data_IF_579848594016
#
_entry.id   IF_579848594016
#
_cell.length_a   1.000
_cell.length_b   1.000
_cell.length_c   1.000
_cell.angle_alpha   90.00
_cell.angle_beta   90.00
_cell.angle_gamma   90.00
#
_symmetry.space_group_name_H-M   'P 1'
#
loop_
_entity.id
_entity.type
_entity.pdbx_description
1 polymer ?
#
# COMPACT_ATOMS: atom_id res chain seq x y z
N UNK A 1 1.82 13.30 -5.83
CA UNK A 1 2.23 12.15 -4.50
C UNK A 1 3.60 12.76 -3.62
N UNK A 2 4.26 12.38 -4.57
CA UNK A 2 5.89 12.68 -4.26
C UNK A 2 6.15 14.00 -4.12
N UNK A 3 4.97 15.02 -4.76
CA UNK A 3 5.49 16.71 -4.78
C UNK A 3 4.20 16.85 -3.53
N UNK A 4 5.12 16.96 -2.43
CA UNK A 4 4.44 17.78 -0.98
C UNK A 4 3.35 18.82 -1.85
N UNK A 5 3.74 19.86 -2.54
CA UNK A 5 2.47 20.99 -2.74
C UNK A 5 1.02 19.86 -3.43
N UNK A 6 1.66 19.53 -4.03
CA UNK A 6 0.19 18.35 -5.25
C UNK A 6 -0.90 17.59 -3.93
N UNK A 7 0.30 17.29 -3.08
CA UNK A 7 -0.36 16.27 -2.12
C UNK A 7 -1.28 17.17 -0.95
N UNK A 8 -0.71 18.50 -1.05
CA UNK A 8 -1.69 19.74 0.29
C UNK A 8 -2.59 19.84 -0.32
N UNK A 9 -2.42 20.23 -2.24
CA UNK A 9 -3.71 20.81 -2.95
C UNK A 9 -4.67 19.95 -2.71
N UNK A 10 -4.48 18.24 -3.20
CA UNK A 10 -5.28 17.09 -3.36
C UNK A 10 -5.83 16.89 -2.29
N UNK A 11 -5.34 16.88 -1.28
CA UNK A 11 -5.84 16.94 -0.04
C UNK A 11 -7.05 17.73 0.33
N UNK A 12 -7.04 19.03 0.42
CA UNK A 12 -7.62 20.50 0.38
C UNK A 12 -8.72 20.13 -0.30
N UNK A 13 -8.79 20.02 -1.60
CA UNK A 13 -9.74 19.84 -2.79
C UNK A 13 -10.68 18.52 -2.74
N UNK A 14 -10.11 17.39 -1.59
CA UNK A 14 -10.83 16.59 -1.35
C UNK A 14 -11.52 16.78 -0.08
N UNK A 15 -11.20 17.42 0.73
CA UNK A 15 -11.74 17.60 1.88
C UNK A 15 -13.11 18.78 1.37
N UNK A 16 -12.54 19.85 0.95
CA UNK A 16 -13.82 20.38 0.58
C UNK A 16 -15.05 19.80 -0.37
N UNK A 17 -14.47 18.82 -1.09
CA UNK A 17 -15.61 17.83 -1.68
C UNK A 17 -16.43 16.92 -0.93
N UNK A 18 -15.98 16.73 0.34
CA UNK A 18 -16.48 15.51 1.50
C UNK A 18 -16.99 16.72 2.81
N UNK A 19 -17.39 18.03 2.39
CA UNK A 19 -18.35 18.91 3.57
C UNK A 19 -16.86 19.24 4.58
N UNK A 20 -15.30 18.88 4.39
CA UNK A 20 -14.41 19.35 5.47
C UNK A 20 -13.86 18.14 6.18
N UNK A 21 -14.52 16.99 5.71
CA UNK A 21 -13.97 15.46 6.39
C UNK A 21 -13.38 14.69 5.37
N UNK A 22 -12.02 13.79 5.86
CA UNK A 22 -11.38 13.28 5.05
C UNK A 22 -11.48 11.53 5.80
N UNK A 23 -12.80 10.95 6.09
CA UNK A 23 -12.76 9.81 6.73
C UNK A 23 -12.22 8.40 6.74
N UNK A 24 -11.48 8.89 5.08
CA UNK A 24 -10.59 7.16 4.68
C UNK A 24 -9.55 7.84 3.90
N UNK A 25 -8.34 7.55 4.16
CA UNK A 25 -7.35 7.72 3.04
C UNK A 25 -6.61 6.48 2.47
N UNK A 26 -6.29 6.35 1.40
CA UNK A 26 -5.55 5.02 0.84
C UNK A 26 -4.73 5.43 -0.47
N UNK A 27 -3.34 4.95 0.30
CA UNK A 27 -2.11 5.13 -0.18
C UNK A 27 -1.71 3.94 -1.23
N UNK A 28 -2.57 3.64 -2.38
CA UNK A 28 -2.38 2.63 -3.37
C UNK A 28 -1.19 2.82 -4.77
N UNK A 29 -1.63 4.13 -5.04
CA UNK A 29 -0.71 4.29 -5.99
C UNK A 29 1.06 3.90 -6.02
N UNK A 30 1.15 3.06 -7.08
CA UNK A 30 2.89 2.41 -7.05
C UNK A 30 3.01 2.40 -8.75
N UNK A 31 4.60 2.15 -8.35
CA UNK A 31 4.70 1.76 -9.76
C UNK A 31 5.77 0.62 -9.60
N UNK A 32 6.66 -0.18 -10.81
CA UNK A 32 7.51 -1.27 -10.53
C UNK A 32 8.79 -1.07 -11.87
N UNK A 33 9.82 -1.16 -11.08
CA UNK A 33 11.03 -0.90 -12.40
C UNK A 33 12.04 -2.36 -11.57
N UNK A 34 11.38 -3.49 -12.06
CA UNK A 34 12.34 -4.85 -11.75
C UNK A 34 13.63 -4.73 -12.59
N UNK A 35 14.98 -5.11 -12.19
CA UNK A 35 15.95 -5.45 -12.18
C UNK A 35 17.02 -6.06 -11.32
N UNK A 36 17.72 -6.79 -11.70
CA UNK A 36 19.01 -7.38 -11.11
C UNK A 36 19.43 -6.38 -10.45
N UNK A 37 20.33 -6.96 -8.87
CA UNK A 37 20.86 -5.71 -8.31
C UNK A 37 21.98 -5.09 -8.75
N UNK A 38 22.84 -6.02 -9.67
CA UNK A 38 23.95 -5.21 -10.62
C UNK A 38 23.53 -4.34 -11.52
N UNK A 39 22.09 -4.49 -12.18
CA UNK A 39 21.81 -3.16 -12.86
C UNK A 39 20.97 -2.53 -12.75
N UNK A 40 20.74 -2.33 -11.45
CA UNK A 40 19.64 -1.43 -10.83
C UNK A 40 20.37 0.16 -10.76
N UNK A 41 19.82 1.00 -11.04
CA UNK A 41 20.51 2.37 -11.20
C UNK A 41 20.13 3.00 -9.64
N UNK A 42 20.83 3.74 -9.39
CA UNK A 42 20.43 4.82 -8.07
C UNK A 42 19.01 5.58 -8.67
N UNK A 43 19.05 5.97 -9.50
CA UNK A 43 17.75 6.58 -10.10
C UNK A 43 16.32 5.94 -9.58
N UNK A 44 16.84 4.78 -10.09
CA UNK A 44 15.32 3.38 -9.98
C UNK A 44 15.15 3.23 -8.59
N UNK A 45 16.51 3.24 -7.83
CA UNK A 45 15.95 3.16 -6.37
C UNK A 45 15.60 4.39 -5.70
N UNK A 46 15.93 5.55 -6.34
CA UNK A 46 14.89 7.23 -5.44
C UNK A 46 13.75 7.21 -5.85
N UNK A 47 13.62 6.82 -7.47
CA UNK A 47 11.35 6.57 -7.68
C UNK A 47 10.89 6.13 -7.03
N UNK A 48 11.47 4.74 -6.84
CA UNK A 48 10.73 4.60 -6.06
C UNK A 48 10.10 4.45 -4.66
N UNK A 49 11.60 4.73 -3.66
CA UNK A 49 10.97 5.70 -2.52
C UNK A 49 10.37 6.97 -2.51
N UNK A 50 10.70 7.52 -3.75
CA UNK A 50 10.17 8.76 -3.63
C UNK A 50 8.36 8.44 -4.01
N UNK A 51 7.80 7.54 -4.94
CA UNK A 51 6.44 7.43 -5.32
C UNK A 51 5.92 6.77 -3.79
N UNK A 52 6.62 5.62 -3.52
CA UNK A 52 5.90 4.70 -2.60
C UNK A 52 6.23 5.42 -1.29
N UNK A 53 7.32 5.48 -0.44
CA UNK A 53 7.09 6.10 0.97
C UNK A 53 7.08 7.21 1.03
N UNK A 54 8.20 8.18 0.29
CA UNK A 54 7.15 9.81 -0.12
C UNK A 54 6.45 10.03 -0.17
N UNK A 55 5.89 9.43 -1.23
CA UNK A 55 4.33 9.44 -1.30
C UNK A 55 3.06 9.30 -0.18
N UNK A 56 3.25 8.07 0.16
CA UNK A 56 2.79 7.85 1.53
C UNK A 56 2.77 9.05 2.57
N UNK A 57 3.75 9.34 2.83
CA UNK A 57 4.18 9.97 4.08
C UNK A 57 3.43 11.89 3.65
N UNK A 58 3.70 12.11 2.54
CA UNK A 58 3.16 13.76 1.69
C UNK A 58 1.40 13.54 2.05
N UNK A 59 0.61 12.36 1.47
CA UNK A 59 -0.61 12.19 1.58
C UNK A 59 -1.09 11.62 2.87
N UNK A 60 -0.37 11.23 3.72
CA UNK A 60 -1.04 11.34 4.90
C UNK A 60 -0.99 12.42 6.07
N UNK A 61 0.65 13.09 5.49
CA UNK A 61 0.66 14.38 6.47
C UNK A 61 -0.14 15.64 6.15
N UNK A 62 -0.48 15.16 4.44
CA UNK A 62 -1.71 16.29 3.82
C UNK A 62 -3.18 16.11 4.66
N UNK A 63 -3.70 14.78 4.75
CA UNK A 63 -4.89 14.24 4.76
C UNK A 63 -5.45 14.45 6.24
N UNK A 64 -4.12 14.74 7.39
CA UNK A 64 -4.55 14.30 8.41
C UNK A 64 -5.02 15.55 9.21
N UNK A 65 -5.00 16.80 8.36
CA UNK A 65 -6.01 17.89 9.29
C UNK A 65 -7.49 17.83 9.20
N UNK A 66 -7.73 16.88 7.95
CA UNK A 66 -8.92 17.14 7.58
C UNK A 66 -9.76 15.70 8.19
N UNK A 67 -8.79 14.21 8.53
CA UNK A 67 -9.23 13.33 9.24
C UNK A 67 -9.98 13.12 10.73
N UNK A 68 -10.98 12.80 10.56
CA UNK A 68 -12.06 12.69 11.95
C UNK A 68 -11.42 12.38 13.42
N UNK A 69 -11.46 12.18 14.28
CA UNK A 69 -10.77 11.92 15.49
C UNK A 69 -11.86 11.54 16.30
N UNK A 70 -12.93 11.13 16.02
CA UNK A 70 -13.83 10.67 16.05
C UNK A 70 -14.21 9.04 16.52
N UNK A 71 -13.01 8.11 15.90
CA UNK A 71 -13.02 7.17 15.81
C UNK A 71 -13.53 6.44 13.95
N UNK A 72 -13.75 7.16 13.53
CA UNK A 72 -14.25 7.06 11.99
C UNK A 72 -13.31 7.20 10.82
N UNK A 73 -11.80 8.01 11.65
CA UNK A 73 -10.83 8.31 10.66
C UNK A 73 -9.65 6.65 10.17
N UNK A 74 -9.83 6.64 9.07
CA UNK A 74 -8.60 5.48 8.37
C UNK A 74 -7.91 5.84 7.71
N UNK A 75 -6.54 5.48 7.75
CA UNK A 75 -5.04 5.55 6.95
C UNK A 75 -4.93 3.68 6.28
N UNK A 76 -5.48 3.76 5.10
CA UNK A 76 -4.69 2.22 4.83
C UNK A 76 -3.78 2.24 3.48
N UNK A 77 -2.88 1.86 3.75
CA UNK A 77 -1.12 2.15 2.88
C UNK A 77 -1.15 0.42 2.47
N UNK A 78 -0.75 0.52 1.41
CA UNK A 78 -0.29 -0.58 0.24
C UNK A 78 1.14 -1.29 0.23
N UNK A 79 1.36 -2.24 1.06
CA UNK A 79 2.84 -2.51 0.72
C UNK A 79 2.39 -4.20 -0.20
N UNK A 80 3.00 -4.68 -0.02
CA UNK A 80 3.33 -5.86 -1.12
C UNK A 80 4.00 -7.61 0.18
N UNK A 81 3.90 -8.36 -0.70
CA UNK A 81 4.60 -9.57 -0.05
C UNK A 81 5.77 -9.59 -0.49
N UNK A 82 6.35 -8.63 -1.47
CA UNK A 82 7.78 -8.26 -1.70
C UNK A 82 8.27 -7.22 -0.15
N UNK A 83 7.62 -6.80 -0.33
CA UNK A 83 8.15 -5.60 1.57
C UNK A 83 8.14 -6.81 2.29
N UNK A 84 7.23 -8.13 2.44
CA UNK A 84 7.02 -8.78 3.81
C UNK A 84 8.61 -9.48 3.55
N UNK A 85 8.90 -10.60 2.13
CA UNK A 85 9.92 -11.45 2.39
C UNK A 85 10.88 -11.14 1.31
N UNK A 86 11.24 -10.10 0.81
CA UNK A 86 11.60 -9.94 -0.50
C UNK A 86 11.11 -10.30 -1.92
N UNK A 87 11.63 -10.07 -3.24
CA UNK A 87 11.60 -11.05 -4.20
C UNK A 87 12.82 -10.50 -5.29
N UNK A 88 13.01 -11.36 -5.95
CA UNK A 88 14.24 -11.51 -6.59
C UNK A 88 13.74 -10.25 -8.07
N UNK A 89 14.81 -9.69 -8.59
CA UNK A 89 15.13 -8.77 -8.88
C UNK A 89 14.47 -7.36 -8.88
N UNK A 90 14.13 -7.51 -7.50
CA UNK A 90 12.86 -5.99 -7.00
C UNK A 90 13.38 -5.70 -5.68
N UNK A 91 14.90 -5.40 -5.27
CA UNK A 91 15.35 -5.04 -4.32
C UNK A 91 15.37 -3.40 -4.03
N UNK A 92 14.77 -2.35 -5.00
CA UNK A 92 14.07 -1.31 -4.80
C UNK A 92 12.79 -1.40 -4.25
N UNK A 93 12.19 -1.98 -4.83
CA UNK A 93 10.44 -2.34 -5.00
C UNK A 93 10.45 -2.91 -3.10
N UNK A 94 11.15 -3.93 -3.06
CA UNK A 94 11.09 -4.37 -1.78
C UNK A 94 11.31 -3.72 -0.31
N UNK A 95 12.37 -2.96 -0.64
CA UNK A 95 13.10 -1.95 0.06
C UNK A 95 12.25 -0.61 0.24
N UNK A 96 11.45 -0.34 -0.54
CA UNK A 96 10.23 0.92 -0.54
C UNK A 96 9.12 0.40 0.57
N UNK A 97 8.53 -0.61 -0.06
CA UNK A 97 7.36 -1.45 0.29
C UNK A 97 7.44 -2.01 1.70
N UNK A 98 8.85 -2.28 2.35
CA UNK A 98 9.10 -2.69 3.58
C UNK A 98 9.44 -1.33 4.32
N UNK A 99 9.89 -0.37 3.90
CA UNK A 99 9.38 0.59 4.67
C UNK A 99 7.92 1.29 5.06
N UNK A 100 6.49 1.07 3.84
CA UNK A 100 5.81 1.39 4.60
C UNK A 100 5.49 0.77 5.50
N UNK A 101 6.02 -0.96 5.57
CA UNK A 101 5.30 -1.70 6.69
C UNK A 101 5.68 -0.82 7.96
N UNK A 102 7.20 -0.73 7.98
CA UNK A 102 7.61 0.52 9.03
C UNK A 102 6.74 1.71 9.45
N UNK A 103 6.56 2.84 8.48
CA UNK A 103 5.68 3.77 8.15
C UNK A 103 4.22 3.47 8.70
N UNK A 104 3.68 2.33 8.47
CA UNK A 104 1.91 2.21 9.29
C UNK A 104 1.96 2.03 10.72
N UNK A 105 3.24 0.80 10.66
CA UNK A 105 3.23 1.06 12.35
C UNK A 105 3.83 1.98 13.09
N UNK A 106 4.17 2.94 13.02
CA UNK A 106 5.00 3.89 13.58
C UNK A 106 3.58 4.96 13.68
N UNK A 107 2.98 5.30 12.36
CA UNK A 107 1.99 6.21 12.37
C UNK A 107 0.93 5.43 13.17
N UNK A 108 0.51 4.27 13.04
CA UNK A 108 -0.61 3.64 13.94
C UNK A 108 -0.71 3.75 15.82
N UNK A 109 0.79 3.98 15.82
CA UNK A 109 0.65 4.11 17.39
C UNK A 109 0.90 6.07 17.67
N UNK A 110 1.23 6.49 16.47
CA UNK A 110 1.10 8.39 16.93
C UNK A 110 -0.25 8.43 16.88
N UNK A 111 -0.87 7.95 16.17
CA UNK A 111 -2.36 8.56 15.84
C UNK A 111 -3.17 7.82 16.68
N UNK A 112 -3.06 6.35 17.61
CA UNK A 112 -4.18 6.20 18.05
C UNK A 112 -4.73 6.70 19.69
N UNK A 113 -3.94 7.91 20.19
CA UNK A 113 -4.46 8.62 20.98
C UNK A 113 -5.93 9.54 20.05
N UNK A 114 -5.77 9.70 18.89
CA UNK A 114 -6.36 10.44 18.06
C UNK A 114 -7.58 9.53 17.67
N UNK A 115 -7.96 8.22 17.91
CA UNK A 115 -8.77 7.95 17.54
C UNK A 115 -8.59 7.30 15.89
N UNK A 116 -7.65 7.32 15.09
CA UNK A 116 -7.28 6.93 13.74
C UNK A 116 -6.23 5.73 13.42
N UNK A 117 -7.47 5.08 13.29
CA UNK A 117 -6.45 3.54 12.59
C UNK A 117 -5.68 3.70 11.33
N UNK A 118 -4.40 3.03 11.48
CA UNK A 118 -3.81 3.09 10.23
C UNK A 118 -3.52 1.62 10.19
N UNK A 119 -3.49 0.95 8.71
CA UNK A 119 -3.50 -0.23 8.59
C UNK A 119 -2.25 -0.61 7.08
N UNK A 120 -2.02 -1.07 6.89
CA UNK A 120 -1.82 -1.80 5.25
C UNK A 120 -2.01 -3.08 4.80
N UNK A 121 -2.22 -3.11 3.83
CA UNK A 121 -2.97 -4.35 2.82
C UNK A 121 -1.55 -4.23 1.98
N UNK A 122 -1.49 -5.48 1.77
CA UNK A 122 -0.27 -6.45 0.77
C UNK A 122 -1.04 -7.49 -0.52
N UNK A 123 -1.64 -6.89 -0.96
CA UNK A 123 -2.55 -7.43 -2.26
C UNK A 123 -1.56 -7.66 -3.27
N UNK A 124 -2.33 -9.04 -4.02
CA UNK A 124 -1.81 -9.74 -5.06
C UNK A 124 -3.11 -10.21 -6.00
N UNK A 125 -3.28 -9.22 -6.77
CA UNK A 125 -4.61 -9.36 -7.63
C UNK A 125 -3.99 -9.40 -9.15
N UNK A 126 -4.36 -9.61 -9.91
CA UNK A 126 -4.68 -9.99 -11.73
C UNK A 126 -4.87 -8.46 -12.33
N UNK A 127 -3.45 -7.55 -12.45
CA UNK A 127 -3.64 -5.99 -12.50
C UNK A 127 -2.55 -5.62 -14.02
N UNK A 128 -2.97 -4.66 -14.44
CA UNK A 128 -1.73 -4.93 -15.53
C UNK A 128 0.09 -4.55 -14.86
N UNK A 129 -0.10 -4.36 -13.48
CA UNK A 129 1.15 -4.32 -12.78
C UNK A 129 1.88 -5.83 -12.87
N UNK A 130 0.80 -6.55 -12.65
CA UNK A 130 1.25 -8.02 -12.69
C UNK A 130 0.99 -8.82 -14.34
N UNK A 131 0.67 -8.09 -15.55
CA UNK A 131 0.51 -8.72 -16.53
C UNK A 131 1.76 -9.41 -17.26
N UNK A 132 2.67 -8.71 -17.27
CA UNK A 132 4.39 -9.88 -17.33
C UNK A 132 4.38 -11.19 -16.38
N UNK A 133 3.81 -11.21 -15.13
CA UNK A 133 4.64 -11.97 -14.61
C UNK A 133 3.45 -13.19 -14.93
N UNK A 134 2.27 -13.17 -15.14
CA UNK A 134 0.60 -13.69 -15.28
C UNK A 134 1.38 -14.26 -17.28
N UNK A 135 1.72 -13.60 -18.04
CA UNK A 135 1.56 -13.90 -19.20
C UNK A 135 3.23 -14.70 -19.65
N UNK A 136 3.86 -14.15 -19.34
CA UNK A 136 5.28 -14.93 -19.55
C UNK A 136 5.16 -16.39 -18.80
N UNK A 137 5.07 -17.81 -19.75
CA UNK A 137 5.25 -19.21 -18.98
C UNK A 137 5.97 -19.38 -17.85
N UNK A 138 7.24 -19.17 -18.38
CA UNK A 138 8.63 -19.04 -16.97
C UNK A 138 8.02 -18.53 -15.59
N UNK A 139 7.14 -17.24 -15.45
CA UNK A 139 7.43 -16.72 -14.33
C UNK A 139 5.93 -16.96 -13.69
N UNK A 140 5.00 -17.30 -15.03
CA UNK A 140 3.54 -17.80 -14.50
C UNK A 140 3.50 -19.07 -13.26
N UNK A 141 4.40 -19.70 -14.12
CA UNK A 141 4.39 -21.72 -13.50
C UNK A 141 4.72 -20.90 -11.92
N UNK A 142 6.14 -20.61 -12.03
CA UNK A 142 6.52 -20.17 -10.32
C UNK A 142 5.86 -19.33 -9.55
N UNK A 143 4.94 -18.33 -10.21
CA UNK A 143 4.33 -17.76 -9.17
C UNK A 143 3.03 -18.61 -9.19
N UNK A 144 2.47 -19.37 -9.64
CA UNK A 144 1.34 -20.08 -8.97
C UNK A 144 1.35 -21.16 -8.28
N UNK A 145 2.70 -21.15 -8.45
CA UNK A 145 3.29 -22.87 -7.07
C UNK A 145 3.64 -21.76 -5.81
N UNK A 146 3.98 -21.21 -6.08
CA UNK A 146 3.71 -20.26 -4.35
C UNK A 146 2.59 -19.66 -3.93
N UNK A 147 1.21 -19.59 -4.71
CA UNK A 147 -0.11 -19.16 -4.01
C UNK A 147 -0.90 -20.52 -3.90
N UNK A 148 -0.83 -20.75 -2.67
CA UNK A 148 -1.58 -22.02 -1.91
C UNK A 148 -3.28 -22.50 -2.70
N UNK A 149 -3.94 -20.80 -3.02
CA UNK A 149 -5.23 -21.06 -3.99
C UNK A 149 -4.96 -21.30 -5.32
N UNK A 150 -3.94 -21.30 -5.72
CA UNK A 150 -3.65 -22.28 -6.82
C UNK A 150 -4.47 -21.20 -8.30
N UNK A 151 -4.44 -19.88 -8.16
CA UNK A 151 -5.10 -19.05 -9.10
C UNK A 151 -5.13 -17.01 -8.50
N UNK A 152 -4.76 -16.41 -9.48
CA UNK A 152 -5.12 -15.20 -9.32
C UNK A 152 -6.24 -14.74 -8.49
N UNK A 153 -5.93 -13.96 -7.65
CA UNK A 153 -7.42 -12.89 -7.47
C UNK A 153 -8.11 -12.00 -8.70
N UNK A 154 -9.17 -11.47 -8.54
CA UNK A 154 -9.48 -10.01 -9.50
C UNK A 154 -9.53 -9.62 -8.73
N UNK A 155 -9.34 -8.15 -9.18
CA UNK A 155 -9.27 -6.75 -8.38
C UNK A 155 -10.26 -6.73 -7.19
N UNK A 156 -11.56 -7.28 -7.72
CA UNK A 156 -12.80 -7.04 -6.82
C UNK A 156 -12.50 -7.86 -5.66
N UNK A 157 -12.13 -9.18 -5.59
CA UNK A 157 -12.03 -10.00 -4.40
C UNK A 157 -11.10 -9.17 -3.42
N UNK A 158 -10.21 -8.59 -3.99
CA UNK A 158 -9.21 -7.57 -2.97
C UNK A 158 -9.59 -6.59 -2.49
N UNK A 159 -10.20 -5.72 -3.37
CA UNK A 159 -11.32 -4.68 -2.84
C UNK A 159 -11.94 -4.43 -1.30
N UNK A 160 -12.55 -6.07 -1.33
CA UNK A 160 -13.36 -6.38 -0.07
C UNK A 160 -12.53 -5.95 1.24
N UNK A 161 -10.82 -6.74 1.14
CA UNK A 161 -10.38 -6.38 2.48
C UNK A 161 -9.57 -4.75 2.78
N UNK A 162 -9.57 -3.83 1.72
CA UNK A 162 -9.92 -2.45 1.78
C UNK A 162 -11.37 -1.93 2.35
N UNK A 163 -11.92 -2.54 1.49
CA UNK A 163 -13.82 -1.84 2.90
C UNK A 163 -13.96 -2.16 3.71
N UNK A 164 -13.42 -3.89 4.30
CA UNK A 164 -13.40 -3.99 5.82
C UNK A 164 -12.51 -3.64 6.60
N UNK A 165 -11.31 -3.00 6.66
CA UNK A 165 -10.16 -1.85 6.87
C UNK A 165 -10.54 -0.71 7.15
N UNK A 166 -11.57 -0.49 6.35
CA UNK A 166 -12.38 0.80 6.09
C UNK A 166 -13.44 1.08 6.47
N UNK A 167 -13.81 -0.02 7.19
CA UNK A 167 -15.44 -0.16 8.05
C UNK A 167 -15.18 -0.29 9.58
N UNK A 168 -16.26 -0.13 10.08
CA UNK A 168 -16.64 -0.68 11.78
C UNK A 168 -16.45 -1.26 11.89
N UNK A 169 -16.13 -2.51 11.12
CA UNK A 169 -15.89 -3.84 11.83
C UNK A 169 -14.55 -3.83 12.09
N UNK A 170 -13.37 -3.02 11.39
CA UNK A 170 -12.31 -2.74 11.95
C UNK A 170 -11.95 -2.04 12.82
N UNK A 171 -12.90 -1.59 13.64
CA UNK A 171 -12.46 -0.50 14.76
C UNK A 171 -11.39 -0.48 15.69
N UNK A 172 -11.20 -1.85 15.99
CA UNK A 172 -9.70 -2.60 17.15
C UNK A 172 -8.71 -3.07 16.18
N UNK A 173 -8.68 -2.29 15.17
CA UNK A 173 -7.36 -3.14 14.21
C UNK A 173 -6.91 -2.40 13.84
N UNK A 174 -5.47 -1.68 14.23
CA UNK A 174 -4.64 -0.86 14.01
C UNK A 174 -3.00 -1.36 14.07
N UNK A 175 -1.98 -1.12 13.29
CA UNK A 175 -0.68 -1.41 13.39
C UNK A 175 -0.47 -2.47 11.97
N UNK A 176 -1.65 -3.36 11.51
CA UNK A 176 -1.57 -4.45 11.22
C UNK A 176 -1.29 -4.53 9.45
N UNK A 177 -0.21 -5.33 9.21
CA UNK A 177 -0.02 -5.69 7.65
C UNK A 177 -1.02 -7.31 7.64
N UNK A 178 -2.08 -6.72 6.62
CA UNK A 178 -2.81 -7.81 6.09
C UNK A 178 -2.60 -8.41 4.57
N UNK A 179 -1.88 -9.28 4.29
CA UNK A 179 -1.51 -10.19 3.05
C UNK A 179 -2.82 -10.70 2.48
N UNK A 180 -3.29 -10.50 1.29
CA UNK A 180 -4.35 -10.81 0.49
C UNK A 180 -4.00 -11.07 -0.45
N UNK A 181 -3.06 -12.22 -0.62
CA UNK A 181 -2.39 -13.03 -1.63
C UNK A 181 -2.49 -14.29 -1.82
N UNK A 182 -3.53 -14.91 -1.75
CA UNK A 182 -4.02 -16.49 -1.51
C UNK A 182 -2.93 -17.48 -0.78
N UNK A 183 -2.67 -16.87 0.58
CA UNK A 183 -1.70 -17.88 1.38
C UNK A 183 -0.10 -17.87 0.82
N UNK A 184 0.19 -16.50 -0.15
CA UNK A 184 1.60 -17.10 -0.66
C UNK A 184 2.51 -16.17 0.58
N UNK A 185 1.74 -15.64 1.30
CA UNK A 185 2.89 -14.95 2.29
C UNK A 185 1.91 -15.33 3.80
N UNK A 186 2.74 -15.95 4.71
CA UNK A 186 1.99 -16.85 6.10
C UNK A 186 2.56 -17.10 7.20
#
# INVERSE_FOLDING_TARGET
>A
MSDRASADAAAAQAAELADGALHILINNAGVTQPAMFENLSQESMRLLFDIHLMGAFNCAQAALPYIPTDGTGRIINVTSSAGITGTLGQVNYSAAKAGIIGFTKSLARELASKNILVNALAPLAATPMTETIRTNEKFAANMMARIPLKRWAEPSEVAGAFVFLASDAASYITGQVLPVDGGMVM
#
